data_IF_355063545945
#
_entry.id   IF_355063545945
#
_cell.length_a   1.000
_cell.length_b   1.000
_cell.length_c   1.000
_cell.angle_alpha   90.00
_cell.angle_beta   90.00
_cell.angle_gamma   90.00
#
_symmetry.space_group_name_H-M   'P 1'
#
loop_
_entity.id
_entity.type
_entity.pdbx_description
1 polymer ?
#
# COMPACT_ATOMS: atom_id res chain seq x y z
N UNK A 1 -0.55 -1.57 7.84
CA UNK A 1 0.00 -2.42 6.30
C UNK A 1 -0.57 -1.82 5.14
N UNK A 2 -1.76 -2.52 5.05
CA UNK A 2 -2.63 -2.51 4.20
C UNK A 2 -2.54 -0.98 3.41
N UNK A 3 -2.55 0.01 4.41
CA UNK A 3 -2.95 1.59 3.96
C UNK A 3 -1.87 1.43 3.06
N UNK A 4 -0.36 1.08 3.45
CA UNK A 4 0.97 1.48 2.98
C UNK A 4 0.81 1.35 1.81
N UNK A 5 0.68 -0.53 1.37
CA UNK A 5 0.75 -0.97 -0.08
C UNK A 5 -0.60 -0.23 -0.34
N UNK A 6 -1.95 -0.31 -0.36
CA UNK A 6 -2.86 0.97 -1.23
C UNK A 6 -1.94 2.13 -1.60
N UNK A 7 -1.21 2.81 -0.62
CA UNK A 7 -0.56 4.20 -1.10
C UNK A 7 0.41 3.98 -2.22
N UNK A 8 1.06 3.04 -2.10
CA UNK A 8 2.02 2.98 -3.35
C UNK A 8 1.73 2.29 -4.64
N UNK A 9 0.53 1.93 -4.35
CA UNK A 9 -0.36 1.56 -5.72
C UNK A 9 -0.54 2.75 -6.35
N UNK A 10 -1.42 4.16 -5.31
CA UNK A 10 -1.96 4.98 -5.75
C UNK A 10 -1.15 5.90 -6.44
N UNK A 11 0.47 5.96 -6.11
CA UNK A 11 1.32 7.18 -6.44
C UNK A 11 2.70 6.12 -7.65
N UNK A 12 1.74 4.95 -8.07
CA UNK A 12 2.92 4.00 -8.25
C UNK A 12 4.20 4.10 -8.00
N UNK A 13 4.15 3.62 -6.72
CA UNK A 13 5.64 3.28 -6.31
C UNK A 13 5.95 1.66 -6.20
N UNK A 14 6.53 1.39 -7.40
CA UNK A 14 6.93 -0.20 -7.15
C UNK A 14 8.34 -0.79 -6.82
N UNK A 15 8.80 0.37 -6.36
CA UNK A 15 10.14 -0.51 -4.62
C UNK A 15 9.60 -0.56 -3.70
N UNK A 16 8.55 -1.47 -3.67
CA UNK A 16 8.04 -1.55 -1.99
C UNK A 16 8.30 -2.70 -1.57
N UNK A 17 9.65 -3.61 -1.44
CA UNK A 17 10.42 -4.04 -1.45
C UNK A 17 10.46 -4.16 0.79
N UNK A 18 9.97 -5.53 1.43
CA UNK A 18 10.41 -5.57 2.58
C UNK A 18 10.91 -5.04 3.58
N UNK A 19 12.32 -4.09 3.29
CA UNK A 19 13.06 -3.90 3.81
C UNK A 19 13.09 -1.98 3.67
N UNK A 20 11.88 -1.80 3.28
CA UNK A 20 11.28 -0.35 2.94
C UNK A 20 10.38 -0.92 4.34
N UNK A 21 10.08 -1.74 5.16
CA UNK A 21 8.82 -1.47 6.69
C UNK A 21 10.42 -1.89 7.77
N UNK A 22 10.23 -0.63 8.72
CA UNK A 22 11.48 -1.01 10.03
C UNK A 22 10.49 -0.56 11.30
N UNK A 23 10.62 -1.82 12.04
CA UNK A 23 10.17 -1.51 13.21
C UNK A 23 11.08 -1.15 14.44
N UNK A 24 10.79 -0.41 15.52
CA UNK A 24 11.67 0.43 16.28
C UNK A 24 10.69 -0.07 17.74
N UNK A 25 12.34 -0.51 18.81
CA UNK A 25 12.09 -1.16 19.62
C UNK A 25 11.94 0.35 20.52
N UNK A 26 10.51 0.43 20.96
CA UNK A 26 10.27 1.97 21.90
C UNK A 26 9.29 1.12 23.43
N UNK A 27 9.65 1.60 24.10
CA UNK A 27 9.48 1.55 25.53
C UNK A 27 9.36 -0.13 26.02
N UNK A 28 10.26 -0.89 25.17
CA UNK A 28 9.65 -2.44 25.61
C UNK A 28 9.04 -2.89 24.78
N UNK A 29 8.67 -2.86 23.55
CA UNK A 29 7.60 -3.03 22.09
C UNK A 29 8.12 -2.74 21.06
N UNK A 30 7.80 -3.53 20.15
CA UNK A 30 8.36 -3.24 18.67
C UNK A 30 6.76 -2.49 17.99
N UNK A 31 7.01 -1.41 17.71
CA UNK A 31 5.87 -0.52 17.11
C UNK A 31 6.73 -0.34 15.56
N UNK A 32 5.83 -0.11 14.76
CA UNK A 32 6.23 0.19 13.30
C UNK A 32 6.33 1.21 12.91
N UNK A 33 7.68 1.79 12.46
CA UNK A 33 7.97 2.64 11.88
C UNK A 33 6.87 4.04 11.54
N UNK A 34 7.33 5.46 11.02
CA UNK A 34 6.57 5.68 10.05
C UNK A 34 7.36 5.66 9.04
N UNK A 35 6.45 6.04 7.88
CA UNK A 35 6.48 5.13 6.35
C UNK A 35 7.46 5.91 5.54
N UNK A 36 8.66 5.52 4.73
CA UNK A 36 9.82 6.25 4.01
C UNK A 36 9.95 5.68 2.96
N UNK A 37 10.58 6.20 2.29
CA UNK A 37 11.21 5.78 0.45
C UNK A 37 9.45 6.01 -0.35
N UNK A 38 9.04 6.88 -0.21
CA UNK A 38 7.96 6.92 -0.49
C UNK A 38 7.87 7.57 -2.12
N UNK A 39 8.92 7.27 -3.16
CA UNK A 39 8.91 7.35 -4.52
C UNK A 39 8.15 6.89 -5.49
N UNK A 40 8.08 7.31 -6.72
CA UNK A 40 7.39 6.86 -7.85
C UNK A 40 8.89 6.20 -8.27
N UNK A 41 8.32 4.86 -8.52
CA UNK A 41 9.11 3.98 -9.34
C UNK A 41 8.13 2.74 -10.05
N UNK A 42 9.24 2.64 -11.15
CA UNK A 42 8.42 1.54 -12.01
C UNK A 42 8.45 -0.11 -11.65
N UNK A 43 9.21 -0.12 -11.07
CA UNK A 43 10.01 -1.56 -10.52
C UNK A 43 10.45 -2.46 -11.28
N UNK A 44 10.92 -3.58 -11.55
CA UNK A 44 10.88 -4.67 -11.91
C UNK A 44 10.05 -5.20 -13.03
N UNK A 45 10.62 -4.70 -14.59
CA UNK A 45 9.53 -5.25 -15.42
C UNK A 45 8.12 -4.66 -15.20
N UNK A 46 7.77 -3.05 -14.84
CA UNK A 46 6.69 -2.31 -14.45
C UNK A 46 5.57 -3.48 -12.98
N UNK A 47 6.47 -4.33 -12.49
CA UNK A 47 5.87 -5.26 -11.18
C UNK A 47 6.15 -4.38 -10.32
N UNK A 48 4.87 -4.37 -9.41
CA UNK A 48 5.31 -4.22 -7.79
C UNK A 48 6.31 -4.99 -7.19
N UNK A 49 7.58 -4.88 -6.02
CA UNK A 49 8.22 -6.06 -6.14
C UNK A 49 7.61 -6.36 -4.82
N UNK A 50 6.89 -6.32 -4.41
CA UNK A 50 5.88 -7.13 -2.87
C UNK A 50 4.49 -7.49 -3.55
N UNK A 51 4.15 -8.47 -3.91
CA UNK A 51 2.76 -9.13 -4.62
C UNK A 51 1.66 -8.88 -3.34
N UNK A 52 0.57 -8.26 -3.68
CA UNK A 52 -0.91 -7.90 -3.20
C UNK A 52 -1.75 -9.60 -3.64
N UNK A 53 -2.09 -10.28 -2.53
CA UNK A 53 -3.28 -11.13 -3.11
C UNK A 53 -2.46 -12.40 -4.43
N UNK A 54 -1.23 -12.89 -4.10
CA UNK A 54 -0.20 -13.22 -5.58
C UNK A 54 -0.57 -12.49 -6.48
N UNK A 55 -0.50 -10.88 -6.77
CA UNK A 55 -0.34 -10.42 -7.99
C UNK A 55 0.38 -9.25 -7.76
N UNK A 56 1.52 -8.94 -9.30
CA UNK A 56 2.36 -8.10 -9.15
C UNK A 56 1.65 -6.72 -9.51
N UNK A 57 0.53 -6.71 -10.50
CA UNK A 57 0.46 -5.74 -10.96
C UNK A 57 -1.35 -5.79 -9.56
N UNK A 58 -1.93 -4.48 -9.54
CA UNK A 58 -2.61 -4.36 -8.60
C UNK A 58 -4.23 -3.94 -9.19
N UNK A 59 -4.83 -4.37 -8.55
CA UNK A 59 -6.41 -3.50 -8.68
C UNK A 59 -6.89 -3.55 -7.09
N UNK A 60 -7.82 -2.71 -6.85
CA UNK A 60 -8.52 -2.17 -5.99
C UNK A 60 -9.18 -3.23 -4.88
N UNK A 61 -9.86 -4.01 -5.83
CA UNK A 61 -10.00 -5.31 -5.21
C UNK A 61 -9.14 -6.18 -4.42
N UNK A 62 -8.04 -6.41 -4.64
CA UNK A 62 -7.22 -7.87 -4.78
C UNK A 62 -6.61 -6.74 -3.25
N UNK A 63 -6.76 -5.45 -3.04
CA UNK A 63 -6.40 -4.76 -1.64
C UNK A 63 -7.30 -5.29 -0.25
N UNK A 64 -8.98 -5.35 -1.14
CA UNK A 64 -9.79 -6.12 -0.21
C UNK A 64 -9.83 -6.65 0.10
N UNK A 65 -9.66 -8.19 -0.79
CA UNK A 65 -9.58 -9.28 -0.33
C UNK A 65 -8.69 -9.77 0.21
N UNK A 66 -7.35 -9.14 0.10
CA UNK A 66 -5.84 -9.15 1.66
C UNK A 66 -6.68 -8.66 2.74
N UNK A 67 -7.40 -7.58 2.63
CA UNK A 67 -8.11 -7.41 4.02
C UNK A 67 -8.99 -7.96 4.96
N UNK A 68 -9.92 -8.72 3.67
CA UNK A 68 -10.84 -10.11 4.55
C UNK A 68 -9.91 -10.96 5.18
N UNK A 69 -8.69 -11.40 4.10
CA UNK A 69 -8.08 -12.97 4.63
C UNK A 69 -7.39 -12.52 5.54
N UNK A 70 -7.10 -10.77 5.73
CA UNK A 70 -6.56 -10.82 7.29
C UNK A 70 -7.02 -10.43 8.85
N UNK A 71 -8.47 -10.97 8.48
CA UNK A 71 -9.09 -10.48 9.45
C UNK A 71 -9.73 -8.79 9.81
N UNK A 72 -9.34 -8.01 9.02
CA UNK A 72 -10.27 -6.72 8.95
C UNK A 72 -11.44 -7.53 8.23
N UNK A 73 -12.41 -6.20 9.13
CA UNK A 73 -13.98 -6.14 8.49
C UNK A 73 -13.46 -5.18 7.33
N UNK A 74 -14.66 -5.97 6.15
CA UNK A 74 -14.83 -4.89 5.07
C UNK A 74 -15.48 -3.53 4.65
N UNK A 75 -15.91 -3.13 5.88
CA UNK A 75 -16.19 -1.64 6.14
C UNK A 75 -15.14 -0.74 6.46
N UNK A 76 -14.36 -1.20 7.55
CA UNK A 76 -13.00 -0.64 7.64
C UNK A 76 -11.90 -0.96 6.72
N UNK A 77 -11.98 -1.64 5.88
CA UNK A 77 -10.69 -1.93 5.01
C UNK A 77 -11.64 -0.78 3.64
N UNK A 78 -12.69 -0.48 3.35
CA UNK A 78 -13.58 0.23 2.23
C UNK A 78 -13.03 1.59 2.82
N UNK A 79 -13.63 1.82 3.67
CA UNK A 79 -13.61 3.65 4.23
C UNK A 79 -11.94 4.08 4.12
N UNK A 80 -11.66 2.99 4.81
CA UNK A 80 -10.11 3.79 4.93
C UNK A 80 -8.96 3.73 3.59
N UNK A 81 -9.47 2.96 2.56
CA UNK A 81 -9.28 3.02 0.97
C UNK A 81 -9.45 4.45 0.68
N UNK A 82 -11.07 4.17 0.36
CA UNK A 82 -11.92 5.44 0.27
C UNK A 82 -11.23 6.84 -0.02
N UNK A 83 -10.99 7.20 1.62
CA UNK A 83 -10.52 8.02 2.70
C UNK A 83 -9.14 8.70 2.04
N UNK A 84 -8.05 7.38 1.51
CA UNK A 84 -7.10 7.74 1.12
C UNK A 84 -6.84 8.39 -0.39
N UNK A 85 -7.57 7.12 -1.07
CA UNK A 85 -7.75 7.58 -2.29
C UNK A 85 -8.33 9.09 -2.82
N UNK A 86 -9.34 9.48 -2.11
CA UNK A 86 -9.36 11.01 -1.91
C UNK A 86 -8.75 11.81 -1.65
N UNK A 87 -7.94 11.52 -0.27
CA UNK A 87 -6.45 12.74 -0.10
C UNK A 87 -5.44 12.50 -1.05
N UNK A 88 -5.26 11.08 -2.19
CA UNK A 88 -4.18 11.51 -2.71
C UNK A 88 -4.38 12.11 -4.25
N UNK A 89 -5.36 11.79 -4.64
CA UNK A 89 -6.34 12.73 -5.45
C UNK A 89 -6.23 14.32 -5.49
N UNK A 90 -6.87 14.59 -3.93
CA UNK A 90 -6.81 16.03 -3.73
C UNK A 90 -5.63 16.60 -4.12
N UNK A 91 -4.78 15.71 -3.42
CA UNK A 91 -3.01 16.48 -3.68
C UNK A 91 -2.24 15.93 -5.25
N UNK A 92 -3.17 15.68 -6.23
CA UNK A 92 -2.42 15.10 -7.71
C UNK A 92 -1.74 14.42 -7.41
N UNK A 93 -1.42 13.72 -6.00
CA UNK A 93 -0.48 12.28 -6.03
C UNK A 93 -1.06 11.23 -6.65
N UNK A 94 -2.36 10.71 -7.15
CA UNK A 94 -2.64 9.63 -7.96
C UNK A 94 -1.73 9.53 -9.54
N UNK A 95 -0.75 9.02 -9.60
CA UNK A 95 0.17 8.28 -10.82
C UNK A 95 -0.22 7.22 -11.51
N UNK A 96 -1.22 5.97 -10.55
CA UNK A 96 -1.58 4.51 -11.34
C UNK A 96 -2.85 4.69 -12.44
N UNK A 97 -2.16 4.38 -13.36
CA UNK A 97 -2.99 4.52 -14.76
C UNK A 97 -3.78 2.65 -14.43
N UNK A 98 -5.07 3.03 -14.45
CA UNK A 98 -6.12 1.75 -15.05
C UNK A 98 -5.57 1.16 -16.12
N UNK A 99 -4.70 0.28 -16.66
CA UNK A 99 -4.69 -0.37 -17.91
C UNK A 99 -6.03 -1.05 -18.06
#
# INVERSE_FOLDING_TARGET
>A
MIIYYHFNVLISNRDDYAKNLFFQWVNGSWKLSLAYDLLLSNGFNGYHTTTINGKGELALADVITLAAEIGLSEQYATQTIEELTEKCAARKMVKFRLR
#
